data_IF_370448678012
#
_entry.id   IF_370448678012
#
_cell.length_a   1.000
_cell.length_b   1.000
_cell.length_c   1.000
_cell.angle_alpha   90.00
_cell.angle_beta   90.00
_cell.angle_gamma   90.00
#
_symmetry.space_group_name_H-M   'P 1'
#
loop_
_entity.id
_entity.type
_entity.pdbx_description
1 polymer ?
#
# COMPACT_ATOMS: atom_id res chain seq x y z
N UNK A 1 27.64 -10.86 13.77
CA UNK A 1 26.14 -10.29 14.28
C UNK A 1 25.84 -10.06 12.75
N UNK A 2 25.14 -10.19 12.01
CA UNK A 2 24.59 -10.78 10.27
C UNK A 2 23.31 -9.06 10.34
N UNK A 3 24.50 -8.13 9.64
CA UNK A 3 23.58 -7.26 9.50
C UNK A 3 22.94 -7.49 8.07
N UNK A 4 22.10 -7.71 8.19
CA UNK A 4 20.52 -8.03 7.75
C UNK A 4 20.52 -6.67 6.79
N UNK A 5 21.15 -6.61 5.59
CA UNK A 5 20.39 -5.18 4.92
C UNK A 5 18.79 -5.64 4.52
N UNK A 6 18.05 -4.30 4.76
CA UNK A 6 16.53 -4.84 4.66
C UNK A 6 16.22 -3.79 3.67
N UNK A 7 16.54 -4.24 2.21
CA UNK A 7 16.43 -3.72 1.16
C UNK A 7 15.07 -3.78 1.31
N UNK A 8 14.31 -2.71 1.44
CA UNK A 8 12.76 -3.27 0.76
C UNK A 8 12.33 -3.47 -0.48
N UNK A 9 11.73 -4.63 -0.38
CA UNK A 9 11.12 -4.89 -1.68
C UNK A 9 9.70 -5.53 -1.90
N UNK A 10 9.58 -6.30 -2.42
CA UNK A 10 8.02 -6.72 -3.15
C UNK A 10 7.71 -7.73 -2.13
N UNK A 11 8.91 -8.30 -1.11
CA UNK A 11 8.32 -9.54 -0.59
C UNK A 11 8.70 -8.92 1.20
N UNK A 12 8.72 -7.87 1.07
CA UNK A 12 9.12 -6.99 2.80
C UNK A 12 7.37 -6.81 3.35
N UNK A 13 7.42 -7.41 4.43
CA UNK A 13 6.30 -7.54 5.20
C UNK A 13 5.47 -6.23 5.79
N UNK A 14 4.53 -6.38 5.79
CA UNK A 14 3.95 -5.28 6.82
C UNK A 14 3.81 -5.19 8.20
N UNK A 15 3.39 -4.00 8.71
CA UNK A 15 3.33 -3.82 10.13
C UNK A 15 1.89 -3.60 10.52
N UNK A 16 1.53 -4.46 11.31
CA UNK A 16 0.37 -4.16 12.26
C UNK A 16 0.19 -2.75 12.66
N UNK A 17 -1.08 -1.71 12.59
CA UNK A 17 -0.99 -0.68 12.76
C UNK A 17 -2.44 -0.39 13.34
N UNK A 18 -2.94 0.08 14.34
CA UNK A 18 -4.47 0.46 14.50
C UNK A 18 -4.69 2.12 14.45
N UNK A 19 -6.03 1.77 13.63
CA UNK A 19 -6.55 2.93 13.16
C UNK A 19 -8.00 2.90 13.61
N UNK A 20 -8.90 4.46 13.73
CA UNK A 20 -10.10 4.08 14.25
C UNK A 20 -11.02 4.75 13.18
N UNK A 21 -11.63 3.94 12.62
CA UNK A 21 -13.06 4.42 11.96
C UNK A 21 -14.40 4.27 12.21
N UNK A 22 -14.97 5.64 12.10
CA UNK A 22 -16.45 6.12 12.95
C UNK A 22 -16.39 5.25 14.42
N UNK A 23 -15.36 5.42 15.29
CA UNK A 23 -15.17 5.50 16.53
C UNK A 23 -14.85 3.88 17.01
N UNK A 24 -15.03 3.09 15.87
CA UNK A 24 -14.65 1.59 15.80
C UNK A 24 -12.83 1.14 15.51
N UNK A 25 -12.06 0.40 16.28
CA UNK A 25 -10.62 0.73 16.49
C UNK A 25 -10.71 -1.08 15.32
N UNK A 26 -9.81 -0.64 13.73
CA UNK A 26 -9.64 -1.58 12.97
C UNK A 26 -8.42 -1.66 13.25
N UNK A 27 -7.80 -2.85 12.42
CA UNK A 27 -6.25 -2.93 12.06
C UNK A 27 -5.85 -2.85 10.60
N UNK A 28 -4.63 -2.45 10.31
CA UNK A 28 -3.97 -2.58 9.12
C UNK A 28 -2.73 -2.93 9.39
N UNK A 29 -2.44 -4.02 8.13
CA UNK A 29 -0.86 -4.58 8.03
C UNK A 29 -0.34 -4.02 6.77
N UNK A 30 0.55 -2.46 6.94
CA UNK A 30 0.77 -1.84 6.38
C UNK A 30 2.49 -2.54 5.35
N UNK A 31 2.35 -2.19 4.55
CA UNK A 31 3.88 -2.48 3.91
C UNK A 31 4.66 -0.85 3.98
N UNK A 32 5.43 -0.78 4.26
CA UNK A 32 6.73 0.15 3.42
C UNK A 32 7.14 0.57 2.21
N UNK A 33 7.14 1.52 2.20
CA UNK A 33 6.81 2.13 0.20
C UNK A 33 8.45 2.90 0.30
N UNK A 34 8.56 1.82 -0.88
CA UNK A 34 10.28 2.53 -1.57
C UNK A 34 9.74 2.89 -3.39
N UNK A 35 10.71 3.64 -3.48
CA UNK A 35 10.96 3.82 -4.94
C UNK A 35 11.51 2.71 -5.51
N UNK A 36 12.07 1.37 -5.07
CA UNK A 36 12.30 -0.03 -5.65
C UNK A 36 11.51 -0.17 -5.66
N UNK A 37 10.17 -1.05 -4.87
CA UNK A 37 9.05 -1.09 -5.00
C UNK A 37 8.11 -0.44 -6.16
N UNK A 38 7.77 0.90 -5.94
CA UNK A 38 6.94 1.64 -7.05
C UNK A 38 7.33 1.56 -8.09
N UNK A 39 8.97 1.72 -8.16
CA UNK A 39 9.39 1.22 -10.14
C UNK A 39 9.27 0.00 -10.46
N UNK A 40 9.28 -0.95 -9.75
CA UNK A 40 8.67 -2.38 -10.09
C UNK A 40 6.87 -2.36 -10.47
N UNK A 41 6.64 -1.86 -9.60
CA UNK A 41 4.85 -1.63 -10.13
C UNK A 41 4.55 -1.61 -11.31
N UNK A 42 5.59 0.20 -11.72
CA UNK A 42 5.31 0.86 -12.95
C UNK A 42 5.66 -0.12 -14.33
N UNK A 43 6.82 -0.94 -13.74
CA UNK A 43 6.99 -1.65 -14.79
C UNK A 43 6.45 -2.99 -15.31
N UNK A 44 5.27 -3.36 -14.97
CA UNK A 44 4.51 -4.58 -14.90
C UNK A 44 3.27 -3.80 -15.59
N UNK A 45 2.67 -2.38 -15.24
CA UNK A 45 1.90 -2.04 -16.20
C UNK A 45 2.49 -1.54 -17.77
N UNK A 46 3.88 -0.86 -17.55
CA UNK A 46 4.65 -0.27 -18.35
C UNK A 46 4.50 -1.15 -19.79
N UNK A 47 4.16 -0.73 -21.26
CA UNK A 47 3.13 -1.08 -22.46
C UNK A 47 4.02 -0.47 -23.43
N UNK A 48 4.55 -0.74 -24.17
CA UNK A 48 5.14 0.00 -24.96
C UNK A 48 4.44 -0.39 -26.90
N UNK A 49 3.45 1.09 -26.97
CA UNK A 49 3.07 1.04 -27.97
C UNK A 49 3.76 1.79 -28.83
N UNK A 50 2.89 0.93 -30.71
CA UNK A 50 3.69 2.23 -31.89
C UNK A 50 2.62 3.17 -32.20
N UNK A 51 2.84 4.51 -32.35
CA UNK A 51 2.19 5.74 -32.54
C UNK A 51 2.94 5.72 -33.73
N UNK A 52 2.11 5.95 -35.09
CA UNK A 52 3.10 6.80 -36.34
C UNK A 52 4.37 5.99 -36.68
N UNK A 53 4.84 4.55 -35.77
CA UNK A 53 6.02 4.05 -36.32
C UNK A 53 7.27 4.12 -34.92
N UNK A 54 6.61 5.61 -34.13
CA UNK A 54 7.43 5.22 -33.01
C UNK A 54 7.09 4.49 -31.85
N UNK A 55 8.08 4.33 -31.20
CA UNK A 55 7.94 3.54 -30.03
C UNK A 55 7.50 4.67 -28.63
N UNK A 56 6.12 4.67 -28.31
CA UNK A 56 5.48 5.38 -27.12
C UNK A 56 5.06 4.58 -25.44
N UNK A 57 5.35 4.65 -24.56
CA UNK A 57 5.57 3.90 -23.52
C UNK A 57 4.02 4.53 -22.90
N UNK A 58 3.15 3.59 -22.55
CA UNK A 58 2.08 4.25 -22.05
C UNK A 58 2.44 3.26 -20.79
N UNK A 59 1.44 3.65 -19.83
CA UNK A 59 1.31 3.61 -18.36
C UNK A 59 -0.13 3.52 -17.99
N UNK A 60 -0.39 2.31 -17.70
CA UNK A 60 -2.05 1.36 -17.19
C UNK A 60 -2.12 2.37 -15.52
N UNK A 61 -1.86 3.77 -15.61
CA UNK A 61 -2.53 4.35 -14.44
C UNK A 61 -2.78 3.88 -13.35
N UNK A 62 -4.62 3.24 -14.10
CA UNK A 62 -5.09 2.78 -12.61
C UNK A 62 -5.20 1.42 -12.07
N UNK A 63 -4.34 0.70 -12.93
CA UNK A 63 -3.78 -0.32 -12.43
C UNK A 63 -2.33 -0.29 -11.68
N UNK A 64 -1.75 0.82 -12.15
CA UNK A 64 -0.66 1.12 -10.92
C UNK A 64 -1.08 0.86 -9.25
N UNK A 65 -2.15 2.13 -9.66
CA UNK A 65 -3.15 2.52 -8.36
C UNK A 65 -3.59 1.18 -7.83
N UNK A 66 -4.09 0.49 -8.23
CA UNK A 66 -4.71 -0.86 -7.68
C UNK A 66 -3.25 -2.08 -6.88
N UNK A 67 -2.52 -1.95 -7.75
CA UNK A 67 -1.38 -2.79 -7.17
C UNK A 67 -0.59 -2.08 -6.02
N UNK A 68 -0.48 -1.32 -6.35
CA UNK A 68 0.03 -0.19 -5.10
C UNK A 68 -0.43 -0.15 -3.79
N UNK A 69 -2.41 0.10 -4.12
CA UNK A 69 -3.08 -0.38 -3.42
C UNK A 69 -2.87 -1.53 -2.37
N UNK A 70 -3.00 -2.91 -3.07
CA UNK A 70 -2.60 -4.18 -3.00
C UNK A 70 -1.66 -4.31 -2.09
N UNK A 71 -0.38 -3.88 -2.65
CA UNK A 71 0.92 -4.36 -1.97
C UNK A 71 0.97 -3.67 -0.88
N UNK A 72 0.74 -1.93 -0.44
CA UNK A 72 0.85 -1.38 0.74
C UNK A 72 -0.09 -1.70 1.88
N UNK A 73 -1.38 -2.43 1.33
CA UNK A 73 -2.18 -2.72 2.74
C UNK A 73 -2.15 -4.05 2.35
N UNK A 74 -1.42 -4.74 2.90
CA UNK A 74 -1.39 -6.22 3.06
C UNK A 74 -2.62 -6.89 3.22
N UNK A 75 -2.98 -6.46 4.70
CA UNK A 75 -3.78 -6.99 5.29
C UNK A 75 -4.68 -6.46 6.22
N UNK A 76 -6.14 -6.70 6.57
CA UNK A 76 -6.76 -5.61 7.64
C UNK A 76 -7.64 -7.11 8.37
N UNK A 77 -7.95 -6.20 9.52
CA UNK A 77 -8.94 -6.95 10.70
C UNK A 77 -10.04 -5.48 10.97
N UNK A 78 -11.34 -6.22 11.50
CA UNK A 78 -11.83 -5.39 12.36
C UNK A 78 -13.08 -5.01 11.41
N UNK A 79 -12.86 -5.10 9.82
CA UNK A 79 -14.03 -4.47 8.96
C UNK A 79 -14.92 -5.97 8.68
N UNK A 80 -15.96 -5.69 8.81
CA UNK A 80 -17.35 -6.23 8.14
C UNK A 80 -17.80 -6.10 7.25
N UNK A 81 -19.14 -6.84 6.66
CA UNK A 81 -19.71 -7.03 5.89
C UNK A 81 -21.16 -6.52 6.31
N UNK A 82 -22.18 -6.35 5.72
CA UNK A 82 -23.40 -5.67 6.31
C UNK A 82 -24.26 -6.95 7.09
N UNK A 83 -23.63 -7.79 7.36
CA UNK A 83 -24.05 -9.07 7.70
C UNK A 83 -23.47 -9.02 8.97
N UNK A 84 -22.16 -8.53 9.38
CA UNK A 84 -21.30 -8.46 10.20
C UNK A 84 -20.46 -9.89 9.93
N UNK A 85 -19.90 -10.33 8.84
CA UNK A 85 -18.99 -11.14 8.55
C UNK A 85 -17.43 -10.12 8.71
N UNK A 86 -16.15 -10.69 8.52
CA UNK A 86 -14.90 -9.81 8.64
C UNK A 86 -15.20 -10.27 7.16
N UNK A 87 -14.96 -9.38 6.44
CA UNK A 87 -14.44 -8.95 5.02
C UNK A 87 -12.55 -9.75 4.91
N UNK A 88 -12.75 -10.71 3.90
CA UNK A 88 -11.63 -11.02 3.22
C UNK A 88 -10.51 -9.73 2.67
N UNK A 89 -9.14 -9.62 2.94
CA UNK A 89 -7.94 -8.95 2.64
C UNK A 89 -8.07 -9.11 0.60
N UNK A 90 -9.30 -9.21 0.40
CA UNK A 90 -9.05 -8.86 -1.54
C UNK A 90 -8.47 -7.42 -1.56
N UNK A 91 -8.12 -8.08 -2.85
CA UNK A 91 -7.76 -6.33 -3.87
C UNK A 91 -9.06 -5.51 -3.91
N UNK A 92 -10.50 -6.07 -4.13
CA UNK A 92 -11.81 -5.56 -4.75
C UNK A 92 -12.24 -4.67 -3.14
N UNK A 93 -11.72 -5.30 -1.98
CA UNK A 93 -12.09 -4.87 -0.45
C UNK A 93 -10.70 -3.73 -0.08
N UNK A 94 -9.66 -4.28 -0.15
CA UNK A 94 -8.55 -3.07 0.04
C UNK A 94 -9.11 -1.77 -0.92
N UNK A 95 -9.53 -1.59 -2.34
CA UNK A 95 -9.99 -0.63 -2.85
C UNK A 95 -11.47 0.00 -1.98
N UNK A 96 -12.35 -0.75 -2.11
CA UNK A 96 -13.37 -0.43 -1.36
C UNK A 96 -12.82 0.54 0.37
N UNK A 97 -11.90 -0.13 1.15
CA UNK A 97 -11.48 0.33 2.18
C UNK A 97 -10.87 1.66 2.02
N UNK A 98 -9.81 1.63 0.93
CA UNK A 98 -9.07 3.18 0.61
C UNK A 98 -9.93 4.28 -0.27
N UNK A 99 -10.49 3.87 -0.63
CA UNK A 99 -11.54 4.93 -1.20
C UNK A 99 -13.10 5.62 -0.11
N UNK A 100 -13.22 4.72 0.75
CA UNK A 100 -14.14 4.90 1.98
C UNK A 100 -13.76 6.69 2.29
N UNK A 101 -15.46 7.25 2.25
CA UNK A 101 -15.06 8.94 2.51
C UNK A 101 -15.79 8.70 4.13
N UNK A 102 -14.54 9.44 4.82
CA UNK A 102 -15.22 9.21 6.26
C UNK A 102 -15.26 10.63 6.60
N UNK A 103 -15.77 10.78 7.65
CA UNK A 103 -16.69 12.34 8.36
C UNK A 103 -15.71 13.35 8.30
N UNK A 104 -15.96 15.00 7.89
CA UNK A 104 -15.51 15.97 8.12
C UNK A 104 -14.52 15.68 9.33
N UNK A 105 -13.32 15.70 9.61
CA UNK A 105 -12.25 16.07 10.77
C UNK A 105 -11.59 14.51 11.16
N UNK A 106 -11.78 13.63 10.65
CA UNK A 106 -11.19 12.03 10.43
C UNK A 106 -10.16 12.16 9.31
N UNK A 107 -8.50 11.84 9.69
CA UNK A 107 -8.38 11.33 8.47
C UNK A 107 -8.40 10.02 7.64
N UNK A 108 -8.28 10.11 6.33
CA UNK A 108 -8.83 9.15 5.77
C UNK A 108 -7.90 7.93 5.55
N UNK A 109 -8.57 6.38 5.31
CA UNK A 109 -7.47 5.56 5.65
C UNK A 109 -6.41 5.41 4.76
N UNK A 110 -6.64 6.28 3.34
CA UNK A 110 -5.59 6.02 2.00
C UNK A 110 -4.38 7.27 2.47
N UNK A 111 -4.91 8.17 3.28
CA UNK A 111 -4.08 8.86 3.81
C UNK A 111 -2.96 8.72 5.00
N UNK A 112 -3.64 7.84 6.02
CA UNK A 112 -2.99 6.89 7.03
C UNK A 112 -2.13 5.82 6.78
N UNK A 113 -2.69 4.93 5.52
CA UNK A 113 -1.74 4.29 5.11
C UNK A 113 -0.55 4.88 4.12
N UNK A 114 -0.73 5.71 3.42
CA UNK A 114 0.40 6.25 2.95
C UNK A 114 1.35 6.69 3.43
N UNK A 115 1.09 7.47 4.63
CA UNK A 115 2.00 8.19 5.69
C UNK A 115 2.36 7.35 6.84
N UNK A 116 2.10 5.82 7.32
CA UNK A 116 2.27 5.51 7.61
C UNK A 116 3.47 4.18 7.23
N UNK A 117 3.38 4.05 5.28
CA UNK A 117 4.54 3.09 4.88
C UNK A 117 5.38 4.02 4.61
N UNK A 118 5.52 5.15 4.53
CA UNK A 118 6.46 6.45 4.53
C UNK A 118 7.14 5.75 5.40
N UNK A 119 6.79 6.21 7.02
CA UNK A 119 7.39 6.54 7.96
C UNK A 119 8.15 4.78 8.18
N UNK A 120 7.52 3.56 7.99
CA UNK A 120 7.93 2.65 7.99
C UNK A 120 9.43 1.99 7.07
N UNK A 121 8.86 2.82 6.13
CA UNK A 121 10.61 2.74 5.04
C UNK A 121 11.71 3.39 5.41
N UNK A 122 11.79 4.91 6.44
CA UNK A 122 12.27 5.72 6.97
C UNK A 122 12.72 5.18 7.83
N UNK A 123 12.01 4.37 9.47
CA UNK A 123 12.59 3.39 10.44
C UNK A 123 13.57 2.61 9.89
N UNK A 124 13.24 1.94 8.85
CA UNK A 124 13.81 1.18 8.21
C UNK A 124 15.11 1.17 7.49
N UNK A 125 15.46 2.33 7.20
CA UNK A 125 16.46 3.04 6.68
C UNK A 125 17.21 3.77 7.71
N UNK A 126 16.49 4.38 8.50
CA UNK A 126 17.70 4.62 9.82
C UNK A 126 18.32 3.72 10.86
N UNK A 127 17.55 2.66 10.77
CA UNK A 127 17.84 1.76 11.13
C UNK A 127 19.35 0.52 10.34
N UNK A 128 19.80 0.90 9.15
CA UNK A 128 20.66 0.79 8.00
C UNK A 128 21.99 1.69 8.82
N UNK A 129 21.68 2.38 8.40
CA UNK A 129 22.99 3.78 9.16
C UNK A 129 23.65 3.74 10.23
N UNK A 130 22.78 3.13 11.38
CA UNK A 130 23.21 3.25 12.39
C UNK A 130 23.73 1.69 12.84
N UNK A 131 23.39 0.49 12.11
CA UNK A 131 24.35 -0.41 12.09
C UNK A 131 25.45 -0.82 11.15
#
# INVERSE_FOLDING_TARGET
>A
MLCIKTNIDENTEGTWREYTLLGQKIRLKIRPDSDAVDKKIRERHKKIKKVSGMPFTEYADEKITEDRIDYLLEDFEGVGDENGKPLEPTLKNKLILMNMNVPSGEISIAYFVNEESKKLAFDLKEDEEKN
#
